data_IF_201702506700
#
_entry.id   IF_201702506700
#
_cell.length_a   1.000
_cell.length_b   1.000
_cell.length_c   1.000
_cell.angle_alpha   90.00
_cell.angle_beta   90.00
_cell.angle_gamma   90.00
#
_symmetry.space_group_name_H-M   'P 1'
#
loop_
_entity.id
_entity.type
_entity.pdbx_description
1 polymer ?
#
# COMPACT_ATOMS: atom_id res chain seq x y z
N UNK A 1 12.37 0.64 21.48
CA UNK A 1 10.78 0.74 22.38
C UNK A 1 9.85 0.22 21.27
N UNK A 2 9.18 -0.78 21.53
CA UNK A 2 8.02 -1.26 20.16
C UNK A 2 7.10 -0.35 20.37
N UNK A 3 6.97 -0.36 19.48
CA UNK A 3 5.91 1.22 19.19
C UNK A 3 3.97 0.61 19.30
N UNK A 4 3.56 1.20 20.39
CA UNK A 4 2.44 0.12 20.30
C UNK A 4 1.00 0.82 19.05
N UNK A 5 1.29 1.72 18.25
CA UNK A 5 0.84 1.83 17.07
C UNK A 5 0.13 0.51 16.47
N UNK A 6 -1.37 0.50 15.99
CA UNK A 6 -1.54 -0.64 14.95
C UNK A 6 -2.17 -0.21 13.77
N UNK A 7 -2.15 1.32 13.14
CA UNK A 7 -1.92 1.45 11.62
C UNK A 7 -0.52 1.59 11.58
N UNK A 8 -0.15 0.39 10.32
CA UNK A 8 1.03 0.30 9.72
C UNK A 8 1.73 1.49 8.73
N UNK A 9 3.14 1.65 9.29
CA UNK A 9 3.92 2.66 7.72
C UNK A 9 4.91 1.65 7.22
N UNK A 10 4.40 2.26 6.03
CA UNK A 10 5.09 1.87 4.82
C UNK A 10 6.02 2.95 4.61
N UNK A 11 7.68 2.38 4.48
CA UNK A 11 8.66 3.81 3.89
C UNK A 11 9.04 3.15 2.73
N UNK A 12 9.63 3.84 1.92
CA UNK A 12 10.54 3.96 0.81
C UNK A 12 11.82 3.73 0.88
N UNK A 13 11.89 2.99 -0.06
CA UNK A 13 13.62 2.73 0.28
C UNK A 13 14.26 3.61 -0.67
N UNK A 14 15.37 4.34 -0.39
CA UNK A 14 16.04 5.16 -1.30
C UNK A 14 17.48 5.34 -0.78
N UNK A 15 18.51 6.28 -1.25
CA UNK A 15 19.56 6.48 -0.80
C UNK A 15 20.08 7.25 0.72
N UNK A 16 18.72 7.71 1.10
CA UNK A 16 18.82 8.44 2.47
C UNK A 16 18.55 7.28 3.14
N UNK A 17 18.20 5.99 2.94
CA UNK A 17 18.29 4.67 3.55
C UNK A 17 18.72 3.36 3.44
N UNK A 18 19.87 3.30 3.24
CA UNK A 18 20.64 2.85 2.60
C UNK A 18 21.93 1.74 3.43
N UNK A 19 22.19 2.10 4.53
CA UNK A 19 22.42 1.31 5.23
C UNK A 19 21.78 0.52 6.56
N UNK A 20 22.82 0.02 6.78
CA UNK A 20 21.73 -1.35 7.99
C UNK A 20 21.42 -0.64 9.32
N UNK A 21 22.18 0.54 9.76
CA UNK A 21 21.90 1.02 10.72
C UNK A 21 20.94 2.18 10.51
N UNK A 22 20.74 2.84 9.67
CA UNK A 22 18.90 3.47 9.40
C UNK A 22 18.30 2.41 9.12
N UNK A 23 17.95 1.82 8.65
CA UNK A 23 16.76 0.57 8.12
C UNK A 23 16.93 -0.25 9.95
N UNK A 24 17.86 -0.18 10.96
CA UNK A 24 17.15 -0.60 11.93
C UNK A 24 16.43 0.17 12.59
N UNK A 25 17.13 1.28 12.51
CA UNK A 25 16.43 2.79 13.26
C UNK A 25 15.25 3.31 13.17
N UNK A 26 14.72 2.92 11.42
CA UNK A 26 13.41 2.95 11.02
C UNK A 26 12.24 1.52 11.54
N UNK A 27 13.09 0.77 11.37
CA UNK A 27 12.22 -0.54 12.04
C UNK A 27 11.82 -0.30 13.49
N UNK A 28 12.82 0.40 14.35
CA UNK A 28 12.34 0.64 15.96
C UNK A 28 11.80 1.98 16.27
N UNK A 29 12.01 2.49 14.95
CA UNK A 29 10.92 3.96 14.99
C UNK A 29 9.50 3.68 14.08
N UNK A 30 9.17 2.51 14.17
CA UNK A 30 7.78 1.92 13.96
C UNK A 30 7.56 1.61 12.11
N UNK A 31 8.76 1.01 11.24
CA UNK A 31 8.22 0.92 9.77
C UNK A 31 8.10 -0.26 9.94
N UNK A 32 6.92 -0.62 9.41
CA UNK A 32 6.43 -1.92 8.95
C UNK A 32 6.65 -2.46 8.06
N UNK A 33 6.56 -1.92 6.56
CA UNK A 33 7.02 -2.71 5.05
C UNK A 33 8.13 -1.54 4.55
N UNK A 34 8.45 -2.30 4.29
CA UNK A 34 9.68 -1.17 3.45
C UNK A 34 8.83 -1.51 1.82
N UNK A 35 8.94 -0.59 1.01
CA UNK A 35 8.53 -0.38 0.07
C UNK A 35 9.95 -0.12 -1.55
N UNK A 36 9.83 -1.17 -2.31
CA UNK A 36 11.29 -1.01 -3.67
C UNK A 36 9.99 -0.29 -4.06
N UNK A 37 10.58 0.66 -5.33
CA UNK A 37 9.97 1.73 -5.81
C UNK A 37 10.86 1.17 -7.69
N UNK A 38 10.30 0.75 -8.22
CA UNK A 38 10.66 -0.35 -9.23
C UNK A 38 10.61 1.11 -10.65
N UNK A 39 10.24 2.32 -10.58
CA UNK A 39 10.08 3.25 -11.87
C UNK A 39 11.55 3.85 -11.72
N UNK A 40 12.67 3.44 -10.70
CA UNK A 40 13.94 3.96 -10.28
C UNK A 40 15.02 2.91 -9.86
N UNK A 41 14.11 1.72 -9.95
CA UNK A 41 15.45 0.57 -9.22
C UNK A 41 16.26 0.42 -9.86
N UNK A 42 17.66 -0.15 -9.48
CA UNK A 42 18.52 -0.79 -9.90
C UNK A 42 18.73 -2.07 -9.00
N UNK A 43 18.69 -3.41 -9.58
CA UNK A 43 18.17 -4.64 -9.19
C UNK A 43 19.74 -4.92 -8.50
N UNK A 44 20.78 -4.94 -8.44
CA UNK A 44 21.71 -4.65 -7.43
C UNK A 44 21.52 -4.88 -6.13
N UNK A 45 21.28 -3.33 -6.30
CA UNK A 45 21.01 -2.50 -5.40
C UNK A 45 19.55 -2.51 -4.66
N UNK A 46 18.77 -2.89 -5.07
CA UNK A 46 17.84 -3.06 -4.38
C UNK A 46 17.73 -4.71 -4.00
N UNK A 47 18.55 -5.39 -4.06
CA UNK A 47 19.02 -7.27 -3.86
C UNK A 47 19.13 -6.68 -2.42
N UNK A 48 20.39 -5.97 -2.62
CA UNK A 48 21.05 -5.74 -1.52
C UNK A 48 20.26 -4.98 -0.33
N UNK A 49 19.84 -3.81 -0.21
CA UNK A 49 18.47 -3.97 0.74
C UNK A 49 17.59 -4.85 1.31
N UNK A 50 17.12 -5.77 0.05
CA UNK A 50 16.45 -6.97 1.11
C UNK A 50 17.06 -7.76 1.88
N UNK A 51 18.16 -8.26 1.27
CA UNK A 51 19.22 -8.97 2.11
C UNK A 51 19.52 -7.76 3.17
N UNK A 52 19.49 -7.02 3.44
CA UNK A 52 19.99 -6.06 4.80
C UNK A 52 18.92 -6.27 5.77
N UNK A 53 17.00 -6.24 5.14
CA UNK A 53 15.76 -6.25 5.76
C UNK A 53 15.85 -7.49 6.49
N UNK A 54 16.55 -7.97 5.97
CA UNK A 54 15.91 -9.70 6.08
C UNK A 54 16.79 -10.18 6.86
N UNK A 55 18.50 -9.64 7.17
CA UNK A 55 19.66 -9.87 8.16
C UNK A 55 18.89 -9.30 9.13
N UNK A 56 18.48 -8.38 9.47
CA UNK A 56 17.60 -7.55 10.45
C UNK A 56 16.50 -8.05 10.65
N UNK A 57 15.61 -8.71 10.29
CA UNK A 57 14.50 -10.03 10.77
C UNK A 57 14.96 -11.01 11.70
N UNK A 58 16.25 -11.53 10.58
CA UNK A 58 16.35 -12.69 11.55
C UNK A 58 17.39 -12.61 12.91
N UNK A 59 18.55 -11.45 12.82
CA UNK A 59 19.19 -11.21 14.22
C UNK A 59 18.50 -10.81 15.18
N UNK A 60 17.15 -9.88 15.42
CA UNK A 60 16.67 -9.06 15.67
C UNK A 60 15.32 -9.70 16.14
N UNK A 61 14.62 -10.46 15.44
CA UNK A 61 12.99 -10.88 15.42
C UNK A 61 12.31 -10.04 15.07
N UNK A 62 12.71 -8.86 13.98
CA UNK A 62 12.02 -8.21 13.59
C UNK A 62 10.72 -9.00 12.47
N UNK A 63 9.85 -8.31 12.10
CA UNK A 63 8.78 -9.01 11.03
C UNK A 63 8.76 -7.62 9.68
N UNK A 64 9.92 -7.21 9.27
CA UNK A 64 9.62 -5.72 8.15
C UNK A 64 9.34 -6.79 6.99
N UNK A 65 8.00 -6.47 6.30
CA UNK A 65 7.61 -6.84 4.93
C UNK A 65 8.73 -6.21 3.94
N UNK A 66 8.21 -6.36 2.57
CA UNK A 66 8.56 -5.93 1.77
C UNK A 66 7.62 -6.06 0.28
N UNK A 67 7.64 -4.89 0.11
CA UNK A 67 6.64 -4.21 -1.06
C UNK A 67 7.35 -3.97 -2.21
N UNK A 68 7.08 -4.55 -3.55
CA UNK A 68 7.23 -4.37 -4.79
C UNK A 68 6.22 -3.87 -5.73
N UNK A 69 6.68 -2.39 -5.88
CA UNK A 69 5.50 -1.51 -6.32
C UNK A 69 5.88 -1.43 -8.11
N UNK A 70 5.71 -1.70 -8.83
CA UNK A 70 5.86 -2.12 -10.21
C UNK A 70 5.36 -0.44 -10.84
N UNK A 71 5.90 0.05 -11.80
CA UNK A 71 6.05 1.46 -12.62
C UNK A 71 4.57 1.49 -13.03
N UNK A 72 4.05 1.04 -13.89
CA UNK A 72 3.23 0.93 -14.46
C UNK A 72 3.39 1.60 -15.99
N UNK A 73 2.45 1.68 -16.83
CA UNK A 73 2.75 2.51 -17.80
C UNK A 73 2.43 3.84 -17.41
N UNK A 74 3.90 4.74 -17.82
CA UNK A 74 4.04 5.46 -17.30
C UNK A 74 4.07 6.64 -18.47
N UNK A 75 3.35 7.58 -19.04
CA UNK A 75 3.39 8.62 -20.06
C UNK A 75 4.48 9.77 -19.65
N UNK A 76 5.08 9.80 -20.78
CA UNK A 76 6.10 10.73 -20.72
C UNK A 76 6.36 11.85 -21.86
N UNK A 77 6.75 12.50 -21.71
CA UNK A 77 7.46 13.96 -23.26
C UNK A 77 8.93 13.35 -23.12
N UNK A 78 9.73 13.48 -24.18
CA UNK A 78 11.06 13.11 -24.37
C UNK A 78 12.07 13.95 -24.07
N UNK A 79 13.02 14.05 -24.34
CA UNK A 79 14.19 15.36 -24.38
C UNK A 79 14.04 16.42 -24.68
N UNK A 80 13.81 17.35 -24.12
CA UNK A 80 14.15 18.70 -24.40
C UNK A 80 15.47 19.41 -25.16
N UNK A 81 15.67 19.99 -25.62
CA UNK A 81 16.79 20.43 -26.37
C UNK A 81 17.25 21.67 -25.49
N UNK A 82 16.42 22.23 -24.96
CA UNK A 82 16.09 23.57 -23.78
C UNK A 82 15.54 23.48 -23.14
N UNK A 83 15.96 24.45 -22.10
CA UNK A 83 14.69 25.05 -21.08
C UNK A 83 13.81 26.07 -22.22
N UNK A 84 12.79 25.54 -21.86
CA UNK A 84 11.34 26.21 -22.78
C UNK A 84 10.64 26.28 -21.92
N UNK A 85 9.49 27.54 -21.90
CA UNK A 85 8.62 28.73 -21.43
C UNK A 85 7.75 28.40 -22.53
N UNK A 86 6.43 27.72 -22.13
CA UNK A 86 5.56 27.79 -23.03
C UNK A 86 4.48 28.59 -22.21
N UNK A 87 3.58 29.43 -23.32
CA UNK A 87 2.80 30.58 -22.39
C UNK A 87 1.26 30.15 -22.70
N UNK A 88 -0.17 30.75 -21.95
CA UNK A 88 -0.96 30.58 -22.56
C UNK A 88 -1.56 30.91 -23.81
N UNK A 89 -1.93 29.92 -25.11
CA UNK A 89 -2.21 30.51 -26.09
C UNK A 89 -1.52 29.59 -26.98
N UNK A 90 -0.27 29.77 -26.62
CA UNK A 90 0.87 28.75 -27.42
C UNK A 90 0.26 27.93 -28.02
N UNK A 91 0.43 26.93 -29.19
CA UNK A 91 0.24 26.16 -29.84
C UNK A 91 1.23 25.19 -30.66
N UNK A 92 1.15 23.85 -29.42
CA UNK A 92 2.08 22.96 -29.45
C UNK A 92 1.45 21.97 -30.13
N UNK A 93 2.55 20.79 -31.43
CA UNK A 93 2.54 19.38 -31.68
C UNK A 93 3.26 18.47 -30.62
N UNK A 94 2.47 17.53 -30.16
CA UNK A 94 2.95 15.99 -29.40
C UNK A 94 2.85 14.95 -30.70
N UNK A 95 3.97 14.53 -31.05
CA UNK A 95 4.38 13.68 -31.67
C UNK A 95 4.89 12.25 -31.18
N UNK A 96 4.69 11.39 -31.82
CA UNK A 96 5.04 9.96 -31.29
C UNK A 96 5.81 9.06 -32.46
N UNK A 97 6.10 9.75 -33.45
CA UNK A 97 6.51 9.10 -34.62
C UNK A 97 7.80 9.05 -34.05
N UNK A 98 9.41 10.25 -33.99
CA UNK A 98 10.48 9.80 -33.96
C UNK A 98 10.55 10.60 -32.04
N UNK A 99 11.76 9.68 -31.87
CA UNK A 99 12.13 9.95 -30.49
C UNK A 99 12.98 11.14 -30.69
N UNK A 100 12.78 12.05 -31.17
CA UNK A 100 13.88 13.30 -31.66
C UNK A 100 14.07 14.55 -29.89
N UNK A 101 15.08 15.46 -29.74
CA UNK A 101 14.93 16.28 -28.57
C UNK A 101 13.49 17.83 -29.36
N UNK A 102 13.08 18.14 -28.38
CA UNK A 102 11.82 18.56 -28.44
C UNK A 102 12.22 19.96 -28.52
N UNK A 103 11.22 21.07 -29.06
CA UNK A 103 11.39 22.32 -29.26
C UNK A 103 10.18 23.15 -28.31
N UNK A 104 9.66 24.59 -28.43
CA UNK A 104 8.58 24.99 -28.07
C UNK A 104 7.64 24.30 -28.96
N UNK A 105 7.55 24.31 -30.41
CA UNK A 105 6.17 24.34 -31.11
C UNK A 105 6.54 22.50 -31.11
N UNK A 106 7.14 21.78 -30.89
CA UNK A 106 7.07 20.04 -30.98
C UNK A 106 7.69 19.77 -29.65
N UNK A 107 7.21 18.02 -29.21
CA UNK A 107 7.40 17.76 -28.71
C UNK A 107 7.11 16.23 -28.40
N UNK A 108 7.92 15.30 -28.62
CA UNK A 108 7.85 13.68 -28.73
C UNK A 108 7.07 13.33 -27.13
N UNK A 109 6.17 12.64 -27.32
CA UNK A 109 5.13 11.41 -26.86
C UNK A 109 5.95 10.06 -26.70
N UNK A 110 5.63 9.21 -25.27
CA UNK A 110 6.23 8.13 -25.39
C UNK A 110 5.45 7.24 -26.00
N UNK A 111 4.20 7.45 -26.28
CA UNK A 111 2.96 6.65 -25.60
C UNK A 111 2.49 6.80 -27.33
N UNK A 112 2.88 5.62 -28.45
CA UNK A 112 2.35 5.55 -29.62
C UNK A 112 0.89 5.60 -30.09
N UNK A 113 -0.37 5.10 -29.46
CA UNK A 113 -1.47 5.42 -29.25
C UNK A 113 -1.70 6.12 -29.03
N UNK A 114 -1.13 7.53 -28.46
CA UNK A 114 -1.47 8.64 -28.23
C UNK A 114 -3.06 9.77 -28.79
N UNK A 115 -2.24 9.82 -30.28
CA UNK A 115 -3.14 9.97 -31.36
C UNK A 115 -4.06 9.59 -31.93
N UNK A 116 -4.60 8.34 -31.38
CA UNK A 116 -5.68 7.79 -31.94
C UNK A 116 -6.66 7.85 -30.54
N UNK A 117 -6.25 7.68 -29.33
CA UNK A 117 -6.71 7.55 -27.84
C UNK A 117 -7.31 8.89 -28.08
N UNK A 118 -6.68 10.02 -28.08
CA UNK A 118 -7.23 11.47 -27.24
C UNK A 118 -8.51 11.91 -28.76
N UNK A 119 -8.68 12.82 -27.87
CA UNK A 119 -10.31 13.46 -28.60
C UNK A 119 -9.99 14.98 -28.74
N UNK A 120 -10.39 15.97 -29.65
CA UNK A 120 -10.58 17.43 -29.73
C UNK A 120 -11.22 17.82 -28.16
N UNK A 121 -11.02 18.71 -27.61
CA UNK A 121 -11.44 19.47 -26.38
C UNK A 121 -11.16 18.64 -25.17
N UNK A 122 -10.24 17.47 -25.04
CA UNK A 122 -9.29 16.70 -24.21
C UNK A 122 -8.36 17.06 -23.73
N UNK A 123 -8.06 17.19 -22.44
CA UNK A 123 -6.88 17.77 -21.43
C UNK A 123 -6.12 17.15 -21.69
N UNK A 124 -4.43 17.32 -21.53
CA UNK A 124 -3.30 16.79 -21.33
C UNK A 124 -2.63 17.54 -20.25
N UNK A 125 -2.62 17.19 -19.33
CA UNK A 125 -1.27 17.67 -18.23
C UNK A 125 0.04 17.10 -17.86
N UNK A 126 0.86 17.73 -17.97
CA UNK A 126 2.32 17.59 -17.68
C UNK A 126 3.17 18.03 -16.09
N UNK A 127 3.97 17.61 -15.62
CA UNK A 127 4.85 17.55 -14.51
C UNK A 127 3.67 17.85 -13.51
N UNK A 128 2.60 16.87 -13.13
CA UNK A 128 1.76 16.53 -12.19
C UNK A 128 0.78 17.91 -12.22
N UNK A 129 0.18 18.01 -13.58
CA UNK A 129 -0.73 19.50 -13.58
C UNK A 129 -0.10 20.93 -13.33
N UNK A 130 1.26 20.59 -13.38
CA UNK A 130 1.78 22.13 -13.25
C UNK A 130 1.51 22.74 -14.99
N UNK A 131 1.67 22.55 -16.05
CA UNK A 131 1.02 22.58 -17.49
C UNK A 131 -0.21 21.73 -18.11
N UNK A 132 -0.96 22.42 -18.53
CA UNK A 132 -2.42 21.86 -19.12
C UNK A 132 -2.16 22.78 -20.38
N UNK A 133 -2.40 21.64 -21.46
CA UNK A 133 -2.76 21.40 -22.66
C UNK A 133 -4.07 21.12 -23.23
N UNK A 134 -5.30 21.46 -24.10
CA UNK A 134 -6.39 21.09 -24.32
C UNK A 134 -5.95 20.95 -26.27
N UNK A 135 -6.29 19.62 -26.44
CA UNK A 135 -6.36 19.42 -27.78
C UNK A 135 -7.08 19.95 -28.78
N UNK A 136 -6.80 20.50 -30.02
CA UNK A 136 -7.23 21.32 -30.89
C UNK A 136 -7.43 20.18 -32.18
N UNK A 137 -6.89 19.37 -32.37
CA UNK A 137 -6.94 18.30 -33.22
C UNK A 137 -5.79 17.14 -33.06
N UNK A 138 -6.10 15.71 -33.73
CA UNK A 138 -5.29 14.58 -34.15
C UNK A 138 -5.24 14.09 -35.75
N UNK A 139 -3.98 13.79 -35.97
CA UNK A 139 -4.11 13.14 -37.00
C UNK A 139 -4.39 11.66 -36.90
N UNK A 140 -5.26 10.69 -36.16
CA UNK A 140 -4.92 9.92 -35.53
C UNK A 140 -4.00 8.55 -35.69
N UNK A 141 -2.90 8.91 -36.47
CA UNK A 141 -1.79 8.11 -36.36
C UNK A 141 -0.35 8.94 -35.61
N UNK A 142 0.50 9.89 -35.73
CA UNK A 142 1.72 10.44 -35.17
C UNK A 142 1.66 11.79 -34.36
N UNK A 143 0.54 12.41 -34.53
CA UNK A 143 0.26 13.99 -34.12
C UNK A 143 -0.80 14.85 -33.84
N UNK A 144 -0.51 14.59 -32.29
CA UNK A 144 -1.72 15.08 -31.74
C UNK A 144 -1.34 17.45 -31.71
N UNK A 145 -2.07 18.30 -32.29
CA UNK A 145 -2.33 19.91 -31.86
C UNK A 145 -2.61 19.91 -31.18
N UNK A 146 -2.24 20.96 -29.63
CA UNK A 146 -2.44 21.41 -28.80
C UNK A 146 -2.38 22.60 -28.08
N UNK A 147 -3.41 23.18 -27.45
CA UNK A 147 -3.15 24.81 -27.41
C UNK A 147 -2.96 24.44 -25.95
N UNK A 148 -1.83 25.47 -25.61
CA UNK A 148 -1.35 25.61 -24.06
C UNK A 148 -2.85 26.71 -23.58
N UNK A 149 -2.82 25.85 -22.06
CA UNK A 149 -4.17 26.57 -21.48
C UNK A 149 -3.50 26.93 -19.83
N UNK A 150 -2.61 26.58 -19.70
CA UNK A 150 -1.70 26.41 -18.67
C UNK A 150 0.21 26.40 -18.85
N UNK A 151 0.57 27.85 -18.86
CA UNK A 151 1.46 27.75 -19.15
C UNK A 151 2.71 27.80 -17.95
N UNK A 152 3.90 27.90 -18.40
CA UNK A 152 5.79 27.11 -17.21
C UNK A 152 6.68 26.42 -18.25
N UNK A 153 7.55 25.88 -17.66
CA UNK A 153 8.70 26.04 -17.95
C UNK A 153 8.52 24.13 -18.37
N UNK A 154 8.70 23.72 -19.81
CA UNK A 154 8.57 22.71 -20.06
C UNK A 154 9.59 22.01 -20.20
N UNK A 155 9.39 20.85 -19.18
CA UNK A 155 11.01 20.19 -18.77
C UNK A 155 11.29 18.77 -19.48
N UNK A 156 12.57 18.15 -19.88
CA UNK A 156 12.81 16.92 -20.47
C UNK A 156 12.17 16.05 -19.33
N UNK A 157 11.28 14.68 -20.23
CA UNK A 157 11.07 13.48 -19.47
C UNK A 157 9.92 13.55 -18.19
N UNK A 158 9.12 15.06 -18.46
CA UNK A 158 8.07 14.50 -17.30
C UNK A 158 6.99 14.14 -17.89
N UNK A 159 6.12 13.55 -16.95
CA UNK A 159 5.16 12.24 -16.46
C UNK A 159 3.47 13.47 -17.40
N UNK A 160 3.40 12.86 -18.23
CA UNK A 160 1.52 12.79 -19.10
C UNK A 160 0.77 12.64 -18.23
N UNK A 161 -0.10 13.11 -18.07
CA UNK A 161 -1.64 12.61 -17.48
C UNK A 161 -2.53 12.79 -18.42
N UNK A 162 -3.87 12.39 -18.56
CA UNK A 162 -4.56 12.44 -19.80
C UNK A 162 -6.38 12.02 -19.12
N UNK A 163 -6.36 12.84 -18.18
CA UNK A 163 -7.72 12.73 -17.36
C UNK A 163 -9.03 12.23 -18.00
N UNK A 164 -9.35 12.69 -19.43
CA UNK A 164 -10.43 12.46 -20.18
C UNK A 164 -10.44 11.39 -20.80
N UNK A 165 -9.03 10.64 -21.35
CA UNK A 165 -8.84 10.03 -22.13
C UNK A 165 -9.01 8.24 -22.05
N UNK A 166 -9.51 7.31 -22.14
CA UNK A 166 -9.09 6.00 -21.90
C UNK A 166 -7.81 5.48 -23.00
N UNK A 167 -6.75 5.06 -21.87
CA UNK A 167 -5.56 4.54 -22.63
C UNK A 167 -5.47 3.38 -22.90
N UNK A 168 -5.21 3.04 -23.90
CA UNK A 168 -5.00 1.87 -24.45
C UNK A 168 -3.87 0.77 -24.43
N UNK A 169 -3.22 1.26 -23.39
CA UNK A 169 -1.81 0.51 -22.88
C UNK A 169 -2.31 -1.19 -21.90
N UNK A 170 -1.13 -1.43 -22.02
CA UNK A 170 -1.85 -2.91 -21.37
C UNK A 170 -1.45 -2.16 -19.78
N UNK A 171 -2.08 -3.15 -18.62
CA UNK A 171 -1.54 -3.12 -17.15
C UNK A 171 -0.08 -3.19 -16.67
N UNK A 172 0.97 -4.25 -17.32
CA UNK A 172 1.88 -4.75 -17.31
C UNK A 172 2.83 -4.30 -18.80
N UNK A 173 3.58 -3.36 -18.24
CA UNK A 173 4.46 -3.04 -19.55
C UNK A 173 5.73 -4.34 -19.82
N UNK A 174 6.52 -4.08 -20.55
CA UNK A 174 7.79 -5.18 -20.85
C UNK A 174 8.64 -4.81 -19.47
N UNK A 175 8.79 -4.06 -19.13
CA UNK A 175 9.42 -3.70 -17.52
C UNK A 175 9.15 -4.46 -16.80
N UNK A 176 7.73 -3.80 -16.27
CA UNK A 176 6.92 -3.93 -15.25
C UNK A 176 6.67 -5.97 -15.31
N UNK A 177 7.15 -6.39 -16.28
CA UNK A 177 6.98 -8.38 -16.28
C UNK A 177 8.34 -8.44 -15.83
N UNK A 178 9.63 -7.74 -16.07
CA UNK A 178 10.63 -8.38 -15.69
C UNK A 178 11.01 -7.94 -13.98
N UNK A 179 10.74 -6.64 -13.94
CA UNK A 179 10.63 -6.60 -12.08
C UNK A 179 9.75 -6.86 -11.62
N UNK A 180 8.32 -7.46 -12.17
CA UNK A 180 7.94 -8.35 -11.36
C UNK A 180 8.50 -9.56 -11.31
N UNK A 181 9.02 -10.45 -12.09
CA UNK A 181 9.66 -11.39 -12.21
C UNK A 181 10.98 -11.88 -10.85
N UNK A 182 11.98 -10.08 -11.21
CA UNK A 182 13.05 -9.86 -10.37
C UNK A 182 12.48 -10.35 -8.74
N UNK A 183 11.10 -9.23 -8.44
CA UNK A 183 10.01 -9.62 -6.82
C UNK A 183 10.12 -10.29 -6.38
N UNK A 184 9.84 -11.49 -7.34
CA UNK A 184 9.40 -12.97 -7.14
C UNK A 184 10.76 -13.73 -6.74
N UNK A 185 11.52 -13.55 -7.49
CA UNK A 185 13.06 -13.73 -7.40
C UNK A 185 13.30 -13.66 -5.82
N UNK A 186 13.60 -12.47 -5.30
CA UNK A 186 13.15 -11.88 -4.29
C UNK A 186 12.33 -12.08 -3.21
N UNK A 187 11.63 -12.94 -2.91
CA UNK A 187 10.33 -13.49 -2.50
C UNK A 187 10.09 -12.30 -1.85
N UNK A 188 9.34 -11.21 -2.44
CA UNK A 188 8.85 -10.07 -1.67
C UNK A 188 7.71 -10.32 -0.90
N UNK A 189 7.15 -10.07 -0.32
CA UNK A 189 5.79 -10.37 0.79
C UNK A 189 4.63 -9.45 0.13
N UNK A 190 4.88 -8.92 -0.82
CA UNK A 190 3.36 -7.73 -1.53
C UNK A 190 3.90 -7.52 -2.81
N UNK A 191 2.88 -7.41 -3.99
CA UNK A 191 3.31 -7.01 -4.86
C UNK A 191 2.53 -5.93 -5.61
N UNK A 192 2.84 -4.35 -5.50
CA UNK A 192 2.09 -3.40 -5.67
C UNK A 192 1.74 -3.25 -7.22
N UNK A 193 0.01 -3.25 -8.07
CA UNK A 193 0.60 -3.09 -9.88
C UNK A 193 -0.14 -1.28 -9.59
N UNK A 194 0.54 -0.54 -10.23
CA UNK A 194 0.08 0.85 -10.79
C UNK A 194 -1.05 0.70 -11.86
N UNK A 195 -1.76 1.75 -12.08
CA UNK A 195 -2.66 2.33 -12.91
C UNK A 195 -3.80 1.08 -13.18
N UNK A 196 -4.24 0.79 -11.75
CA UNK A 196 -5.37 -0.43 -12.09
C UNK A 196 -6.64 -0.07 -12.43
N UNK A 197 -7.08 -0.27 -13.77
CA UNK A 197 -8.03 0.29 -14.36
C UNK A 197 -9.59 -0.76 -14.02
N UNK A 198 -9.34 -2.04 -14.26
CA UNK A 198 -9.92 -3.36 -14.35
C UNK A 198 -9.58 -4.17 -13.67
N UNK A 199 -10.62 -5.71 -13.47
CA UNK A 199 -10.32 -6.64 -12.52
C UNK A 199 -9.15 -7.59 -13.73
N UNK A 200 -9.12 -7.11 -15.25
CA UNK A 200 -8.23 -8.00 -15.80
C UNK A 200 -7.02 -7.64 -15.46
N UNK A 201 -6.63 -6.29 -15.43
CA UNK A 201 -5.43 -5.78 -15.63
C UNK A 201 -4.68 -6.48 -14.32
N UNK A 202 -5.48 -6.67 -13.38
CA UNK A 202 -4.60 -8.20 -11.76
C UNK A 202 -5.14 -9.32 -12.16
N UNK A 203 -5.50 -9.73 -12.96
CA UNK A 203 -5.65 -11.70 -13.23
C UNK A 203 -4.61 -11.48 -14.27
N UNK A 204 -4.00 -10.54 -15.12
CA UNK A 204 -2.00 -10.67 -15.85
C UNK A 204 -1.36 -10.75 -15.41
N UNK A 205 -1.24 -10.07 -13.61
CA UNK A 205 -0.26 -10.26 -12.86
C UNK A 205 -0.04 -11.14 -12.26
N UNK A 206 -1.47 -12.01 -11.94
CA UNK A 206 -1.87 -13.09 -11.16
C UNK A 206 -1.55 -14.12 -11.90
N UNK A 207 -1.50 -14.05 -13.03
CA UNK A 207 -0.88 -15.07 -14.19
C UNK A 207 0.31 -15.24 -13.88
N UNK A 208 0.89 -14.26 -14.46
CA UNK A 208 2.35 -13.90 -14.71
C UNK A 208 2.98 -14.28 -12.55
N UNK A 209 2.73 -14.31 -11.69
CA UNK A 209 2.92 -14.81 -10.46
C UNK A 209 2.56 -16.43 -10.33
N UNK A 210 1.81 -16.77 -10.49
CA UNK A 210 1.14 -18.49 -10.76
C UNK A 210 2.33 -19.33 -11.97
N UNK A 211 3.14 -18.62 -12.48
CA UNK A 211 3.88 -19.24 -13.81
C UNK A 211 5.59 -18.82 -13.18
N UNK A 212 5.73 -18.00 -12.42
CA UNK A 212 6.80 -17.87 -11.72
C UNK A 212 7.01 -18.35 -10.16
N UNK A 213 6.26 -18.42 -9.71
CA UNK A 213 6.30 -18.90 -8.09
C UNK A 213 5.00 -20.23 -7.51
N UNK A 214 5.74 -20.53 -6.83
CA UNK A 214 5.58 -22.03 -6.48
C UNK A 214 4.02 -21.34 -5.51
N UNK A 215 3.98 -20.49 -4.75
CA UNK A 215 2.93 -19.77 -3.93
C UNK A 215 2.57 -18.51 -4.72
N UNK A 216 1.42 -18.06 -3.60
CA UNK A 216 0.43 -17.16 -3.94
C UNK A 216 1.43 -16.09 -3.30
N UNK A 217 1.78 -14.26 -3.92
CA UNK A 217 2.07 -13.61 -3.36
C UNK A 217 0.90 -12.17 -3.15
N UNK A 218 0.52 -12.23 -2.67
CA UNK A 218 -0.84 -10.51 -2.29
C UNK A 218 -0.20 -9.27 -3.38
N UNK A 219 -1.44 -9.39 -3.92
CA UNK A 219 -1.49 -7.93 -4.75
C UNK A 219 -2.02 -7.24 -4.65
N UNK A 220 -1.23 -5.84 -4.57
CA UNK A 220 -2.21 -4.11 -4.41
C UNK A 220 -2.44 -3.67 -5.49
N UNK A 221 -3.53 -3.59 -5.21
CA UNK A 221 -4.32 -2.72 -6.66
C UNK A 221 -4.30 -1.11 -6.29
N UNK A 222 -3.50 -0.27 -6.91
CA UNK A 222 -3.12 0.82 -6.63
C UNK A 222 -4.22 1.97 -7.31
N UNK A 223 -5.47 2.77 -7.03
CA UNK A 223 -6.08 3.29 -7.63
C UNK A 223 -5.73 4.54 -7.76
N UNK A 224 -5.43 5.18 -8.93
CA UNK A 224 -4.57 6.26 -9.97
C UNK A 224 -5.39 7.04 -10.93
N UNK A 225 -6.59 6.28 -11.58
CA UNK A 225 -7.23 6.51 -12.40
C UNK A 225 -8.76 6.46 -12.22
N UNK A 226 -9.46 7.44 -12.63
CA UNK A 226 -10.81 7.99 -12.66
C UNK A 226 -11.54 6.02 -12.83
N UNK A 227 -11.21 5.11 -14.36
CA UNK A 227 -11.91 4.03 -14.08
C UNK A 227 -11.41 2.90 -13.07
N UNK A 228 -10.40 3.15 -12.51
CA UNK A 228 -10.26 2.15 -11.24
C UNK A 228 -11.12 2.55 -9.76
N UNK A 229 -11.40 3.69 -9.71
CA UNK A 229 -12.39 4.62 -8.89
C UNK A 229 -14.03 3.72 -9.29
N UNK A 230 -14.00 4.02 -10.53
CA UNK A 230 -15.74 3.12 -11.12
C UNK A 230 -15.89 1.71 -10.61
N UNK A 231 -14.55 0.80 -11.40
CA UNK A 231 -15.09 -0.37 -11.40
C UNK A 231 -14.18 -1.13 -10.22
N UNK A 232 -14.16 -0.48 -8.97
CA UNK A 232 -13.91 -0.85 -7.72
C UNK A 232 -14.39 -1.94 -7.43
N UNK A 233 -15.64 -2.34 -7.32
CA UNK A 233 -16.41 -3.47 -6.98
C UNK A 233 -15.82 -4.94 -7.56
N UNK A 234 -15.33 -5.21 -9.17
CA UNK A 234 -14.75 -5.98 -9.35
C UNK A 234 -13.04 -5.81 -9.13
N UNK A 235 -12.70 -4.80 -9.17
CA UNK A 235 -11.34 -4.40 -8.40
C UNK A 235 -10.79 -5.49 -7.31
N UNK A 236 -11.61 -5.06 -6.38
CA UNK A 236 -11.60 -5.36 -5.26
C UNK A 236 -11.98 -7.61 -4.84
N UNK A 237 -12.92 -7.62 -5.65
CA UNK A 237 -12.86 -9.24 -5.81
C UNK A 237 -11.59 -10.19 -6.25
N UNK A 238 -10.36 -9.51 -7.14
CA UNK A 238 -9.46 -9.78 -7.62
C UNK A 238 -7.95 -9.43 -6.92
N UNK A 239 -7.93 -8.23 -6.13
CA UNK A 239 -7.00 -8.06 -5.58
C UNK A 239 -6.44 -8.39 -3.68
N UNK A 240 -5.71 -8.60 -3.29
CA UNK A 240 -5.45 -8.29 -1.89
C UNK A 240 -5.44 -7.43 -0.60
N UNK A 241 -5.16 -6.39 -1.75
CA UNK A 241 -5.44 -5.26 -0.46
C UNK A 241 -5.45 -4.01 -1.80
N UNK A 242 -5.63 -2.66 -1.50
CA UNK A 242 -5.42 -1.21 -1.93
C UNK A 242 -5.08 -0.72 -1.63
N UNK A 243 -4.31 0.32 -2.40
CA UNK A 243 -3.68 1.46 -2.48
C UNK A 243 -3.94 3.02 -2.95
N UNK A 244 -4.17 4.18 -1.99
CA UNK A 244 -5.05 5.17 -2.22
C UNK A 244 -3.89 6.02 -2.99
N UNK A 245 -3.26 5.93 -4.16
CA UNK A 245 -2.48 6.86 -4.43
C UNK A 245 -2.47 8.03 -4.98
N UNK A 246 -3.07 8.98 -3.95
CA UNK A 246 -3.28 10.43 -4.00
C UNK A 246 -2.76 11.12 -5.09
N UNK A 247 -1.18 11.19 -5.12
CA UNK A 247 -0.74 11.88 -5.59
C UNK A 247 -0.60 11.85 -7.38
N UNK A 248 -1.06 10.67 -7.97
CA UNK A 248 -1.34 10.18 -8.97
C UNK A 248 -2.86 10.48 -9.14
N UNK A 249 -4.05 9.91 -8.50
CA UNK A 249 -4.87 10.06 -8.53
C UNK A 249 -5.64 11.73 -8.63
N UNK A 250 -5.10 12.25 -7.89
CA UNK A 250 -5.35 14.05 -7.83
C UNK A 250 -5.31 15.01 -9.14
N UNK A 251 -4.27 14.27 -10.00
CA UNK A 251 -4.26 15.05 -11.28
C UNK A 251 -4.72 14.37 -12.47
N UNK A 252 -5.75 13.45 -11.62
CA UNK A 252 -6.59 12.86 -13.11
C UNK A 252 -8.22 12.88 -12.66
N UNK A 253 -8.69 13.39 -11.48
CA UNK A 253 -9.92 13.62 -10.82
C UNK A 253 -9.78 15.23 -9.85
N UNK A 254 -10.46 16.06 -9.66
CA UNK A 254 -10.67 17.37 -9.45
C UNK A 254 -10.24 16.87 -8.28
N UNK A 255 -9.34 17.56 -7.42
CA UNK A 255 -8.94 17.94 -6.22
C UNK A 255 -9.46 17.82 -5.11
N UNK A 256 -10.83 18.64 -5.32
CA UNK A 256 -11.76 18.43 -4.49
C UNK A 256 -12.58 16.78 -4.56
N UNK A 257 -12.25 16.21 -4.88
CA UNK A 257 -13.22 14.82 -5.40
C UNK A 257 -12.20 13.91 -4.26
N UNK A 258 -10.74 14.17 -4.34
CA UNK A 258 -9.84 12.84 -3.80
C UNK A 258 -10.34 12.76 -2.61
N UNK A 259 -10.73 13.63 -1.24
CA UNK A 259 -11.13 13.15 -0.21
C UNK A 259 -12.06 12.07 -0.17
N UNK A 260 -13.02 12.36 -0.71
CA UNK A 260 -14.28 11.80 -0.89
C UNK A 260 -13.88 10.36 -1.83
N UNK A 261 -13.30 10.55 -2.75
CA UNK A 261 -12.71 9.14 -3.32
C UNK A 261 -11.85 8.12 -2.01
N UNK A 262 -10.89 8.89 -1.38
CA UNK A 262 -10.47 8.01 -0.31
C UNK A 262 -11.08 6.98 0.60
N UNK A 263 -12.02 8.23 1.01
CA UNK A 263 -13.12 7.34 2.18
C UNK A 263 -13.93 6.40 1.80
N UNK A 264 -14.35 6.51 -0.18
CA UNK A 264 -15.36 5.50 -1.11
C UNK A 264 -14.20 4.17 -0.36
N UNK A 265 -13.05 4.55 -0.86
CA UNK A 265 -11.79 2.89 -1.18
C UNK A 265 -11.60 2.66 0.19
N UNK A 266 -11.26 3.68 0.92
CA UNK A 266 -11.36 3.04 2.57
C UNK A 266 -12.20 2.37 2.73
N UNK A 267 -13.73 2.31 2.85
CA UNK A 267 -14.57 2.16 3.51
C UNK A 267 -14.84 0.64 2.32
N UNK A 268 -14.92 0.59 0.82
CA UNK A 268 -14.87 -0.68 0.18
C UNK A 268 -13.92 -1.37 0.62
N UNK A 269 -12.82 -1.04 0.95
CA UNK A 269 -11.31 -2.05 1.05
C UNK A 269 -11.94 -2.71 2.51
N UNK A 270 -12.69 -1.90 3.46
CA UNK A 270 -12.90 -2.83 4.66
C UNK A 270 -14.02 -3.73 4.74
N UNK A 271 -14.92 -3.51 3.97
CA UNK A 271 -15.97 -4.12 3.66
C UNK A 271 -15.73 -5.60 3.11
N UNK A 272 -14.46 -5.47 1.96
CA UNK A 272 -14.05 -6.54 1.28
C UNK A 272 -13.18 -7.59 2.55
N UNK A 273 -12.81 -6.50 3.61
CA UNK A 273 -11.55 -7.34 4.64
C UNK A 273 -10.41 -7.74 3.95
N UNK A 274 -9.94 -6.49 2.97
CA UNK A 274 -8.57 -6.43 2.75
C UNK A 274 -7.91 -5.10 3.38
N UNK A 275 -6.52 -4.67 3.24
CA UNK A 275 -6.24 -3.65 3.58
C UNK A 275 -6.22 -2.78 2.91
N UNK A 276 -5.71 -1.31 3.26
CA UNK A 276 -6.32 -0.18 2.48
C UNK A 276 -4.92 0.63 3.09
N UNK A 277 -4.11 0.83 2.03
CA UNK A 277 -2.72 2.22 2.73
C UNK A 277 -2.93 3.10 1.82
N UNK A 278 -3.22 4.56 2.71
CA UNK A 278 -3.01 5.87 2.12
C UNK A 278 -1.54 5.98 1.48
N UNK A 279 -1.52 6.67 0.89
CA UNK A 279 -0.39 6.93 -0.19
C UNK A 279 -0.22 8.47 -0.60
N UNK A 280 1.09 8.79 -0.65
CA UNK A 280 1.70 10.23 -0.91
C UNK A 280 1.03 11.62 -0.15
N UNK A 281 2.28 12.28 -0.41
CA UNK A 281 1.58 13.49 0.16
C UNK A 281 1.47 13.61 1.69
N UNK A 282 2.18 12.44 2.18
CA UNK A 282 2.11 12.49 3.77
C UNK A 282 2.19 13.44 4.63
N UNK A 283 3.26 13.58 4.64
CA UNK A 283 4.74 14.54 5.28
C UNK A 283 5.84 15.21 4.26
N UNK A 284 5.25 15.50 3.35
CA UNK A 284 6.36 15.99 2.53
C UNK A 284 6.93 16.93 2.57
N UNK A 285 6.63 17.91 4.06
CA UNK A 285 7.37 18.94 3.89
C UNK A 285 8.45 18.21 4.74
N UNK A 286 8.22 17.11 5.43
CA UNK A 286 9.70 16.66 5.78
C UNK A 286 10.56 16.07 5.52
N UNK A 287 10.62 15.78 3.90
CA UNK A 287 11.84 15.93 2.98
C UNK A 287 12.87 16.60 3.51
N UNK A 288 12.80 17.99 3.88
CA UNK A 288 13.61 18.92 4.01
C UNK A 288 13.51 19.81 5.65
N UNK A 289 12.27 19.42 6.06
CA UNK A 289 12.08 20.07 7.44
C UNK A 289 12.05 19.31 8.67
N UNK A 290 12.36 19.74 9.98
CA UNK A 290 12.34 17.95 11.25
C UNK A 290 11.00 18.28 11.65
N UNK A 291 9.93 19.59 11.08
CA UNK A 291 8.86 19.37 11.70
C UNK A 291 7.75 19.19 10.35
N UNK A 292 6.73 18.33 10.55
CA UNK A 292 5.68 18.71 9.31
C UNK A 292 4.57 20.27 9.75
N UNK A 293 4.21 20.30 8.74
CA UNK A 293 2.94 20.89 8.70
C UNK A 293 1.68 20.77 9.78
N UNK A 294 0.54 21.58 9.78
CA UNK A 294 -0.22 21.25 10.81
C UNK A 294 -1.51 20.51 9.74
N UNK A 295 -1.26 21.00 8.39
CA UNK A 295 -2.46 20.44 7.27
C UNK A 295 -1.63 18.88 7.06
N UNK A 296 -0.69 18.48 7.04
CA UNK A 296 0.16 17.36 7.04
C UNK A 296 0.14 16.32 8.15
N UNK A 297 0.16 16.89 9.11
CA UNK A 297 -0.53 16.13 11.03
C UNK A 297 -2.07 16.01 10.60
N UNK A 298 -2.96 16.57 10.19
CA UNK A 298 -4.39 16.28 10.24
C UNK A 298 -4.40 15.60 8.98
N UNK A 299 -3.80 15.30 7.68
CA UNK A 299 -4.12 14.39 6.66
C UNK A 299 -3.92 13.26 7.30
N UNK A 300 -2.70 12.68 8.10
CA UNK A 300 -2.21 11.37 8.92
C UNK A 300 -3.03 11.11 9.74
N UNK A 301 -3.35 11.94 10.59
CA UNK A 301 -4.67 11.80 11.45
C UNK A 301 -6.45 11.69 10.94
N UNK A 302 -6.14 12.01 10.03
CA UNK A 302 -7.68 11.69 9.12
C UNK A 302 -7.74 10.67 8.52
N UNK A 303 -6.41 10.17 7.69
CA UNK A 303 -6.62 9.16 7.09
C UNK A 303 -6.22 7.29 8.35
N UNK A 304 -5.90 7.75 9.44
CA UNK A 304 -6.14 6.80 10.70
C UNK A 304 -7.86 6.62 11.04
N UNK A 305 -8.51 7.92 10.94
CA UNK A 305 -9.68 8.07 11.35
C UNK A 305 -10.67 7.37 10.66
N UNK A 306 -10.51 7.58 9.33
CA UNK A 306 -11.21 6.91 8.26
C UNK A 306 -10.90 5.13 8.09
N UNK A 307 -10.03 4.69 9.23
CA UNK A 307 -9.69 3.81 8.95
C UNK A 307 -8.84 2.76 8.23
N UNK A 308 -7.61 3.90 8.05
CA UNK A 308 -6.39 3.05 7.00
C UNK A 308 -5.67 1.51 7.89
N UNK A 309 -5.44 0.80 6.70
CA UNK A 309 -4.61 0.05 7.33
C UNK A 309 -3.46 0.42 7.62
N UNK A 310 -2.72 0.95 6.74
CA UNK A 310 -1.08 1.56 6.45
C UNK A 310 -1.28 3.11 6.12
N UNK A 311 -0.34 3.81 6.45
CA UNK A 311 -0.27 5.17 6.05
C UNK A 311 1.04 5.22 5.03
N UNK A 312 1.68 5.63 4.32
CA UNK A 312 3.10 5.39 3.22
C UNK A 312 3.85 7.01 3.04
N UNK A 313 5.27 6.49 2.94
CA UNK A 313 5.98 7.85 3.38
C UNK A 313 7.05 7.40 1.45
N UNK A 314 7.12 8.45 1.30
CA UNK A 314 7.83 8.21 -0.03
C UNK A 314 9.00 8.98 -0.30
N UNK A 315 8.89 10.21 -0.55
CA UNK A 315 10.27 11.09 -0.68
C UNK A 315 10.55 11.51 0.64
N UNK A 316 10.07 11.55 1.69
CA UNK A 316 10.57 12.09 3.12
C UNK A 316 11.32 10.38 3.41
N UNK A 317 11.11 9.39 3.10
CA UNK A 317 12.46 8.50 3.52
C UNK A 317 13.08 7.93 2.45
N UNK A 318 12.71 7.83 1.39
CA UNK A 318 13.80 7.08 0.33
C UNK A 318 15.00 8.14 -0.06
N UNK A 319 14.79 9.88 -0.09
CA UNK A 319 15.57 10.61 -0.42
C UNK A 319 15.72 12.16 0.69
N UNK A 320 14.99 12.18 1.61
CA UNK A 320 14.70 12.88 2.87
C UNK A 320 15.62 13.28 3.67
N UNK A 321 16.15 14.27 4.17
CA UNK A 321 17.08 14.71 4.84
C UNK A 321 16.76 13.75 6.80
N UNK A 322 15.86 13.59 6.89
CA UNK A 322 15.39 13.13 8.13
C UNK A 322 14.29 11.64 7.76
N UNK A 323 15.23 10.58 7.57
CA UNK A 323 13.92 8.93 7.35
C UNK A 323 13.31 8.76 8.76
N UNK A 324 14.60 8.58 9.68
CA UNK A 324 13.92 8.07 11.02
C UNK A 324 13.08 9.50 11.86
N UNK A 325 13.39 10.46 11.83
CA UNK A 325 12.29 11.75 12.54
C UNK A 325 10.58 11.54 11.77
N UNK A 326 11.01 11.29 10.43
CA UNK A 326 9.32 11.46 9.97
C UNK A 326 8.45 10.80 10.32
N UNK A 327 9.26 9.09 10.25
CA UNK A 327 8.86 7.89 11.22
C UNK A 327 8.33 7.99 12.13
N UNK A 328 9.40 8.95 13.16
CA UNK A 328 9.13 9.11 14.58
C UNK A 328 7.98 10.10 14.99
N UNK A 329 7.95 11.28 14.18
CA UNK A 329 6.44 12.12 13.99
C UNK A 329 5.14 11.54 13.69
N UNK A 330 5.48 10.22 12.84
CA UNK A 330 3.80 9.75 11.73
C UNK A 330 3.61 8.78 12.79
N UNK A 331 4.65 8.17 13.80
CA UNK A 331 3.80 7.28 14.68
C UNK A 331 3.78 7.83 16.22
N UNK A 332 3.72 9.42 16.70
CA UNK A 332 3.35 10.01 17.71
C UNK A 332 1.86 10.57 17.16
N UNK A 333 1.67 11.11 15.89
CA UNK A 333 0.55 11.36 15.45
C UNK A 333 -0.36 9.81 15.08
N UNK A 334 -0.33 8.66 14.53
CA UNK A 334 -1.01 7.58 14.98
C UNK A 334 -1.52 7.11 16.25
N UNK A 335 -0.26 6.79 16.95
CA UNK A 335 -0.82 6.54 18.34
C UNK A 335 -1.70 7.73 19.05
N UNK A 336 -1.57 8.84 18.96
CA UNK A 336 -2.36 9.85 19.80
C UNK A 336 -3.82 9.66 19.10
N UNK A 337 -4.27 9.42 17.49
CA UNK A 337 -5.51 9.23 17.35
C UNK A 337 -6.12 7.84 17.77
N UNK A 338 -4.94 6.91 18.01
CA UNK A 338 -5.61 5.31 18.43
C UNK A 338 -5.59 5.17 19.54
N UNK A 339 -5.23 5.82 20.41
CA UNK A 339 -5.48 6.41 21.85
C UNK A 339 -6.65 7.20 22.54
N UNK A 340 -7.08 7.75 21.45
CA UNK A 340 -8.61 8.89 21.44
C UNK A 340 -9.64 8.29 22.19
N UNK A 341 -10.53 7.97 22.99
CA UNK A 341 -11.74 7.59 23.27
C UNK A 341 -12.68 8.07 22.37
N UNK A 342 -12.70 9.61 21.41
CA UNK A 342 -13.32 10.16 20.85
C UNK A 342 -13.47 9.65 19.25
N UNK A 343 -12.49 8.78 18.78
CA UNK A 343 -12.19 8.45 17.71
C UNK A 343 -12.37 7.24 17.73
N UNK A 344 -13.52 6.62 16.82
CA UNK A 344 -14.47 5.56 16.41
C UNK A 344 -14.61 5.00 14.88
N UNK A 345 -13.37 4.40 14.46
CA UNK A 345 -13.73 3.93 12.99
C UNK A 345 -14.69 2.65 12.33
N UNK A 346 -15.33 3.56 12.00
CA UNK A 346 -16.88 2.77 11.37
C UNK A 346 -16.66 1.28 11.12
N UNK A 347 -17.33 1.11 11.41
CA UNK A 347 -17.29 -0.92 11.27
C UNK A 347 -18.63 -1.04 10.38
N UNK A 348 -18.21 -1.92 9.56
CA UNK A 348 -18.74 -2.96 8.55
C UNK A 348 -19.14 -4.37 8.66
N UNK A 349 -20.51 -4.41 8.80
CA UNK A 349 -20.83 -6.02 9.43
C UNK A 349 -20.57 -6.85 8.09
N UNK A 350 -19.66 -7.84 7.83
CA UNK A 350 -20.21 -8.24 6.27
C UNK A 350 -21.13 -8.95 6.28
N UNK A 351 -21.30 -9.15 5.09
CA UNK A 351 -22.33 -10.23 3.97
C UNK A 351 -22.30 -11.58 4.44
N UNK A 352 -23.04 -12.03 5.05
CA UNK A 352 -23.05 -13.22 5.83
C UNK A 352 -23.04 -14.49 5.02
N UNK A 353 -23.33 -14.57 4.02
CA UNK A 353 -23.38 -15.72 3.28
C UNK A 353 -21.97 -16.60 2.58
N UNK A 354 -21.22 -16.83 3.14
CA UNK A 354 -20.12 -17.32 2.63
C UNK A 354 -19.65 -19.05 3.52
N UNK A 355 -19.10 -20.19 2.90
CA UNK A 355 -18.64 -20.74 3.60
C UNK A 355 -17.55 -21.00 4.64
N UNK A 356 -17.27 -19.49 4.82
CA UNK A 356 -16.46 -19.90 6.11
C UNK A 356 -17.25 -18.42 6.93
N UNK A 357 -18.71 -18.78 7.03
CA UNK A 357 -19.13 -18.06 7.84
C UNK A 357 -19.21 -17.97 9.34
N UNK A 358 -18.71 -19.32 9.80
CA UNK A 358 -18.58 -19.82 11.37
C UNK A 358 -17.06 -19.04 11.85
N UNK A 359 -16.70 -19.01 11.02
CA UNK A 359 -15.14 -18.29 11.33
C UNK A 359 -15.26 -16.61 11.56
N UNK A 360 -16.03 -16.41 10.57
CA UNK A 360 -16.53 -14.55 9.86
C UNK A 360 -16.81 -14.41 11.81
N UNK A 361 -18.26 -15.42 12.05
CA UNK A 361 -19.03 -14.69 13.07
C UNK A 361 -18.28 -14.87 14.10
N UNK A 362 -17.45 -16.10 14.48
CA UNK A 362 -16.36 -16.26 15.85
C UNK A 362 -15.51 -15.09 16.01
N UNK A 363 -14.32 -14.49 14.95
CA UNK A 363 -13.91 -13.29 14.75
C UNK A 363 -14.44 -12.17 15.16
N UNK A 364 -15.85 -12.05 14.45
CA UNK A 364 -16.64 -10.80 15.07
C UNK A 364 -16.65 -10.72 16.61
N UNK A 365 -17.14 -11.86 16.98
CA UNK A 365 -17.53 -11.94 18.41
C UNK A 365 -16.44 -11.96 19.12
N UNK A 366 -15.23 -12.38 19.43
CA UNK A 366 -14.15 -12.47 19.45
C UNK A 366 -13.49 -10.85 19.75
N UNK A 367 -13.94 -9.74 18.93
CA UNK A 367 -13.68 -8.12 18.91
C UNK A 367 -14.65 -7.87 19.54
N UNK A 368 -15.94 -8.30 19.99
CA UNK A 368 -16.84 -7.75 20.48
C UNK A 368 -16.67 -7.85 21.72
N UNK A 369 -16.21 -9.12 22.40
CA UNK A 369 -15.81 -9.75 23.29
C UNK A 369 -14.24 -8.61 24.14
N UNK A 370 -13.37 -8.79 23.26
CA UNK A 370 -12.22 -8.27 23.69
C UNK A 370 -12.59 -6.92 24.00
N UNK A 371 -13.17 -6.20 23.58
CA UNK A 371 -13.89 -4.53 23.91
C UNK A 371 -14.48 -4.99 25.18
N UNK A 372 -15.46 -5.56 25.19
CA UNK A 372 -16.92 -5.94 26.38
C UNK A 372 -15.79 -6.06 27.63
N UNK A 373 -15.05 -6.85 28.19
CA UNK A 373 -13.92 -7.43 28.98
C UNK A 373 -12.43 -7.24 29.31
N UNK A 374 -12.54 -5.78 28.47
CA UNK A 374 -10.90 -5.26 28.11
C UNK A 374 -10.20 -6.51 28.14
N UNK A 375 -10.40 -6.84 27.18
CA UNK A 375 -8.97 -8.16 27.05
C UNK A 375 -7.78 -7.47 26.22
N UNK A 376 -6.48 -7.82 26.20
CA UNK A 376 -4.95 -7.35 26.65
C UNK A 376 -5.20 -7.81 24.74
N UNK A 377 -5.11 -9.07 24.79
CA UNK A 377 -4.70 -9.50 23.30
C UNK A 377 -5.82 -10.61 22.56
N UNK A 378 -6.49 -10.90 21.53
CA UNK A 378 -7.09 -11.78 20.59
C UNK A 378 -5.59 -12.95 19.95
N UNK A 379 -5.52 -14.10 20.55
CA UNK A 379 -4.23 -14.63 20.05
C UNK A 379 -5.07 -15.86 19.17
N UNK A 380 -4.54 -15.66 17.84
CA UNK A 380 -5.15 -16.90 16.68
C UNK A 380 -3.68 -17.45 16.24
N UNK A 381 -4.26 -18.77 15.89
CA UNK A 381 -3.39 -19.76 14.99
C UNK A 381 -3.58 -19.82 13.77
N UNK A 382 -3.00 -19.61 12.92
CA UNK A 382 -3.67 -19.15 11.39
C UNK A 382 -2.35 -20.01 10.51
N UNK A 383 -2.50 -20.66 9.36
CA UNK A 383 -1.67 -21.11 8.30
C UNK A 383 -1.83 -20.20 7.27
N UNK A 384 -2.56 -19.72 7.16
CA UNK A 384 -3.23 -18.87 5.73
C UNK A 384 -3.30 -17.09 6.27
N UNK A 385 -2.95 -16.89 7.57
CA UNK A 385 -3.58 -15.14 7.70
C UNK A 385 -5.23 -14.89 7.75
N UNK A 386 -5.44 -15.74 6.98
CA UNK A 386 -7.08 -15.51 7.33
C UNK A 386 -8.02 -14.80 8.23
N UNK A 387 -7.94 -15.32 9.66
CA UNK A 387 -8.46 -15.04 10.68
C UNK A 387 -7.72 -13.72 11.20
N UNK A 388 -6.53 -13.82 11.16
CA UNK A 388 -5.75 -12.51 11.14
C UNK A 388 -6.63 -11.35 10.38
N UNK A 389 -6.93 -10.95 8.96
CA UNK A 389 -7.69 -10.36 8.06
C UNK A 389 -8.86 -10.33 9.02
N UNK A 390 -9.67 -11.04 9.21
CA UNK A 390 -11.22 -11.34 10.01
C UNK A 390 -11.20 -10.29 10.93
N UNK A 391 -10.36 -10.35 12.18
CA UNK A 391 -10.31 -9.60 13.70
C UNK A 391 -9.80 -8.50 12.86
N UNK A 392 -8.75 -7.74 12.89
CA UNK A 392 -8.11 -6.88 12.11
C UNK A 392 -9.53 -5.74 11.58
N UNK A 393 -10.33 -6.08 10.60
CA UNK A 393 -11.30 -6.08 10.36
C UNK A 393 -12.28 -5.26 11.08
N UNK A 394 -12.16 -5.56 12.63
CA UNK A 394 -13.17 -4.90 13.38
C UNK A 394 -12.25 -3.95 14.78
N UNK A 395 -11.27 -3.64 14.24
CA UNK A 395 -10.47 -3.02 14.59
C UNK A 395 -10.57 -2.87 16.38
N UNK A 396 -10.35 -4.24 16.62
CA UNK A 396 -10.64 -4.43 18.24
C UNK A 396 -9.74 -3.40 19.20
N UNK A 397 -9.89 -3.34 20.10
CA UNK A 397 -8.90 -2.14 21.29
C UNK A 397 -7.77 -3.18 21.61
N UNK A 398 -7.80 -4.46 21.91
CA UNK A 398 -6.86 -5.28 22.28
C UNK A 398 -6.04 -5.20 21.17
N UNK A 399 -4.62 -6.07 21.12
CA UNK A 399 -3.48 -6.54 20.31
C UNK A 399 -4.15 -7.73 19.45
N UNK A 400 -3.94 -7.73 18.31
CA UNK A 400 -4.11 -9.41 17.67
C UNK A 400 -2.93 -9.83 17.34
N UNK A 401 -2.72 -10.66 17.98
CA UNK A 401 -1.20 -11.71 18.07
C UNK A 401 -1.64 -13.21 17.32
N UNK A 402 -0.66 -12.96 16.03
CA UNK A 402 -1.01 -14.25 15.29
C UNK A 402 -0.30 -15.00 15.30
N UNK A 403 0.09 -16.72 15.73
CA UNK A 403 0.79 -17.52 15.60
C UNK A 403 0.41 -18.36 14.50
N UNK A 404 1.77 -18.55 14.18
CA UNK A 404 2.00 -19.58 12.36
C UNK A 404 3.40 -20.45 12.62
N UNK A 405 3.30 -21.37 11.80
CA UNK A 405 4.42 -21.97 11.16
C UNK A 405 5.01 -21.91 9.73
N UNK A 406 3.85 -20.93 9.29
CA UNK A 406 4.35 -20.43 7.80
C UNK A 406 5.01 -19.09 7.96
N UNK A 407 6.60 -19.35 7.95
CA UNK A 407 7.14 -18.18 7.79
C UNK A 407 6.84 -17.01 6.89
N UNK A 408 6.22 -17.06 5.50
CA UNK A 408 6.20 -16.12 4.51
C UNK A 408 4.98 -15.55 5.28
N UNK A 409 4.07 -15.99 5.42
CA UNK A 409 3.14 -15.08 6.19
C UNK A 409 3.05 -14.09 7.42
N UNK A 410 4.83 -14.38 8.38
CA UNK A 410 4.83 -13.92 9.56
C UNK A 410 5.50 -12.17 8.86
N UNK A 411 5.94 -12.38 7.72
CA UNK A 411 6.57 -10.80 7.30
C UNK A 411 4.92 -10.16 6.56
N UNK A 412 4.03 -10.78 5.76
CA UNK A 412 2.93 -10.57 4.89
C UNK A 412 1.53 -9.62 6.03
N UNK A 413 1.75 -10.59 7.04
CA UNK A 413 0.76 -9.51 7.86
C UNK A 413 1.11 -8.70 8.62
N UNK A 414 2.04 -8.33 8.69
CA UNK A 414 2.75 -7.01 8.97
C UNK A 414 2.43 -5.63 8.42
N UNK A 415 1.44 -5.99 7.46
CA UNK A 415 0.83 -4.68 6.71
C UNK A 415 -0.29 -4.81 7.17
N UNK A 416 -0.75 -5.79 7.80
CA UNK A 416 -2.33 -5.86 8.77
C UNK A 416 -2.60 -5.15 9.91
N UNK A 417 -3.63 -4.24 10.16
CA UNK A 417 -3.67 -3.28 11.41
C UNK A 417 -3.83 -4.20 12.85
N UNK A 418 -2.94 -3.44 13.62
CA UNK A 418 -3.13 -4.32 15.05
C UNK A 418 -1.98 -5.61 15.01
N UNK A 419 -1.99 -5.96 14.01
CA UNK A 419 -1.41 -7.58 13.98
C UNK A 419 -0.12 -7.21 13.91
N UNK A 420 0.52 -8.47 15.16
CA UNK A 420 1.74 -8.74 15.48
C UNK A 420 1.71 -10.20 15.49
N UNK A 421 3.07 -10.31 14.97
CA UNK A 421 3.15 -12.14 14.65
C UNK A 421 4.29 -13.03 15.12
N UNK A 422 4.38 -14.20 15.60
CA UNK A 422 5.11 -14.82 15.98
C UNK A 422 5.33 -16.52 15.04
N UNK A 423 6.12 -16.70 15.12
CA UNK A 423 6.52 -18.08 14.73
C UNK A 423 6.25 -19.50 15.80
N UNK A 424 5.29 -20.31 14.91
CA UNK A 424 5.18 -21.01 16.30
C UNK A 424 4.52 -22.25 15.61
N UNK A 425 5.46 -23.59 16.06
CA UNK A 425 5.16 -24.67 14.88
C UNK A 425 5.11 -26.19 16.00
N UNK A 426 4.63 -26.11 17.05
CA UNK A 426 4.35 -27.02 18.13
C UNK A 426 2.48 -26.98 17.89
N UNK A 427 2.26 -28.34 17.68
CA UNK A 427 0.68 -28.66 18.04
C UNK A 427 0.30 -29.64 18.14
N UNK A 428 0.77 -30.24 19.32
CA UNK A 428 0.36 -31.33 20.35
C UNK A 428 -1.09 -31.86 20.44
N UNK A 429 -1.57 -30.26 21.71
CA UNK A 429 -3.17 -30.27 21.75
C UNK A 429 -3.15 -29.25 22.01
N UNK A 430 -4.93 -29.20 22.11
CA UNK A 430 -5.63 -27.30 21.87
C UNK A 430 -5.01 -26.66 23.25
N UNK A 431 -5.44 -27.56 24.36
CA UNK A 431 -4.76 -26.94 25.85
C UNK A 431 -3.09 -26.45 26.03
N UNK A 432 -2.58 -27.79 25.57
CA UNK A 432 -0.89 -27.42 25.79
C UNK A 432 -0.37 -25.98 24.44
N UNK A 433 -0.99 -26.34 23.62
CA UNK A 433 -0.92 -24.98 22.42
C UNK A 433 -1.34 -23.58 22.69
N UNK A 434 -2.36 -23.63 23.68
CA UNK A 434 -3.07 -22.47 24.06
C UNK A 434 -2.28 -21.52 25.39
N UNK A 435 -1.71 -22.51 26.11
CA UNK A 435 -0.96 -22.60 27.38
C UNK A 435 0.34 -21.95 27.09
N UNK A 436 1.40 -22.58 25.81
CA UNK A 436 2.33 -22.08 25.20
C UNK A 436 1.90 -20.75 24.38
N UNK A 437 1.01 -20.43 23.84
CA UNK A 437 0.84 -19.08 23.22
C UNK A 437 0.76 -18.15 24.34
N UNK A 438 0.01 -18.34 25.38
CA UNK A 438 -0.24 -17.74 26.55
C UNK A 438 1.13 -17.26 27.07
N UNK A 439 2.51 -18.15 27.62
CA UNK A 439 3.78 -18.13 27.81
C UNK A 439 4.24 -17.51 26.88
N UNK A 440 4.34 -17.45 25.53
CA UNK A 440 5.26 -16.76 24.97
C UNK A 440 4.67 -14.67 24.85
N UNK A 441 3.61 -14.69 24.50
CA UNK A 441 2.60 -13.46 24.82
C UNK A 441 3.55 -13.07 26.18
N UNK A 442 3.36 -13.53 27.46
CA UNK A 442 4.26 -13.12 28.62
C UNK A 442 5.32 -12.98 28.67
N UNK A 443 5.73 -13.80 27.88
CA UNK A 443 7.67 -13.52 27.87
C UNK A 443 7.87 -12.47 26.97
N UNK A 444 7.24 -12.43 26.09
CA UNK A 444 7.46 -11.05 25.37
C UNK A 444 7.00 -9.40 25.53
N UNK A 445 6.39 -9.84 26.95
CA UNK A 445 5.99 -8.47 27.71
C UNK A 445 4.57 -8.13 26.89
N UNK A 446 3.77 -8.72 26.08
CA UNK A 446 2.58 -8.27 25.48
C UNK A 446 1.75 -8.43 26.40
N UNK A 447 1.67 -9.30 27.39
CA UNK A 447 0.52 -9.58 28.69
C UNK A 447 1.20 -9.73 29.94
N UNK A 448 0.37 -9.21 30.87
CA UNK A 448 1.07 -9.19 32.57
C UNK A 448 -0.25 -10.12 33.02
N UNK A 449 0.06 -10.61 34.49
CA UNK A 449 -0.51 -11.32 35.39
C UNK A 449 -1.98 -10.58 35.61
N UNK A 450 -2.80 -11.30 35.58
CA UNK A 450 -4.38 -10.56 35.36
C UNK A 450 -4.99 -10.31 34.22
N UNK A 451 -4.33 -9.98 33.50
CA UNK A 451 -4.41 -9.65 32.10
C UNK A 451 -5.52 -11.18 31.16
N UNK A 452 -6.40 -10.64 30.84
CA UNK A 452 -7.89 -11.12 29.82
C UNK A 452 -7.24 -11.71 28.56
N UNK A 453 -7.17 -12.78 28.11
CA UNK A 453 -6.90 -12.93 26.80
C UNK A 453 -8.04 -14.01 25.80
N UNK A 454 -8.35 -13.44 24.39
CA UNK A 454 -9.00 -14.19 24.02
C UNK A 454 -8.20 -15.13 22.70
N UNK A 455 -8.67 -16.46 23.05
CA UNK A 455 -7.72 -17.39 22.23
C UNK A 455 -8.48 -17.87 21.10
N UNK A 456 -8.67 -18.28 19.93
CA UNK A 456 -9.14 -18.39 18.59
C UNK A 456 -8.32 -19.41 17.95
N UNK A 457 -8.77 -20.91 18.15
CA UNK A 457 -8.13 -22.35 17.28
C UNK A 457 -9.65 -22.40 16.39
N UNK A 458 -8.86 -23.68 15.67
CA UNK A 458 -9.46 -24.84 15.52
C UNK A 458 -9.54 -26.23 15.99
N UNK A 459 -10.65 -26.38 16.46
CA UNK A 459 -10.64 -27.42 17.31
C UNK A 459 -11.08 -28.97 16.34
N UNK A 460 -10.85 -29.94 15.94
CA UNK A 460 -9.06 -30.19 16.23
C UNK A 460 -8.26 -29.97 16.13
N UNK A 461 -7.00 -29.39 16.99
CA UNK A 461 -6.32 -28.49 15.99
C UNK A 461 -5.40 -29.05 15.39
N UNK A 462 -4.98 -30.36 15.15
CA UNK A 462 -4.47 -31.50 14.15
C UNK A 462 -5.51 -31.15 13.30
N UNK A 463 -6.08 -31.35 12.61
CA UNK A 463 -7.35 -31.20 11.45
C UNK A 463 -6.55 -29.39 11.30
N UNK A 464 -6.23 -28.97 10.98
CA UNK A 464 -5.84 -27.28 10.60
C UNK A 464 -6.95 -26.77 10.23
N UNK A 465 -7.76 -27.11 10.25
CA UNK A 465 -8.79 -26.42 9.90
C UNK A 465 -9.47 -24.90 9.89
N UNK A 466 -10.69 -24.42 9.50
CA UNK A 466 -11.57 -23.19 9.91
C UNK A 466 -11.53 -23.08 11.19
N UNK A 467 -11.25 -21.74 11.99
CA UNK A 467 -11.35 -21.36 13.54
C UNK A 467 -13.23 -21.63 13.54
N UNK A 468 -13.24 -22.28 14.73
CA UNK A 468 -14.76 -22.63 15.28
C UNK A 468 -14.35 -22.44 16.68
N UNK A 469 -13.61 -22.60 17.55
CA UNK A 469 -13.78 -22.15 19.05
C UNK A 469 -12.90 -20.73 19.65
N UNK A 470 -13.65 -19.90 20.78
CA UNK A 470 -13.52 -19.20 21.31
C UNK A 470 -12.86 -19.48 22.57
N UNK A 471 -11.75 -18.76 23.27
CA UNK A 471 -11.33 -19.36 24.81
C UNK A 471 -10.85 -18.23 25.33
N UNK A 472 -11.57 -17.61 26.52
CA UNK A 472 -11.20 -16.19 27.15
C UNK A 472 -10.40 -17.58 28.56
N UNK A 473 -9.15 -16.70 28.84
CA UNK A 473 -7.97 -17.26 29.59
C UNK A 473 -7.83 -16.14 30.25
N UNK A 474 -7.03 -15.90 32.13
CA UNK A 474 -6.81 -14.77 32.63
C UNK A 474 -5.22 -15.54 32.51
N UNK A 475 -4.33 -14.73 32.43
CA UNK A 475 -2.50 -14.70 32.81
C UNK A 475 -2.85 -14.95 34.39
N UNK A 476 -2.14 -16.32 34.75
CA UNK A 476 -1.78 -16.56 35.96
C UNK A 476 -0.38 -16.01 36.36
#
# INVERSE_FOLDING_TARGET
MSTNKKTKIVATLGPACSTREVLKDMIEAGVNVFRVNFSHADYSDVKAKIDLIRGLNDEFGYTAAILGDLQGPKLRVGVMNEEVIVNPGDIITFQTAEDVPGTKERVYMNYKEFPNDVNPGENILLDDGKLMFEVISTNRTTEVVAKVIQGGPLKSKKGVNLPNTKVSLPALTEKDIRDAIFAIEQKVDWIALSFVRTAEDLMELQDLIAKHSDHKIPIIAKIEKPEGVENIDSIITHCDGLMVARGDLGVEVPAHEVPLIQKKLVHKAKTARIPVIIATQMMETMITSLTPTRAEVNDVANSVMDGADAVMLSGETSVGNYPVQVIQKMTQIIEAVEDSPLIQVPQNTPQIKTNRYITKTICQHAAQMANAIKAKAICTLTNSGYTAFQISAWRPQADILVFTSNKRILTQLNLIWGVKTFYYDKFVSTDDTIDDVNRIATEKGLVTKGDMLINLAAMPIANKGMVNTLRVTEIE
#
